data_IF_515208677601
#
_entry.id   IF_515208677601
#
_cell.length_a   1.000
_cell.length_b   1.000
_cell.length_c   1.000
_cell.angle_alpha   90.00
_cell.angle_beta   90.00
_cell.angle_gamma   90.00
#
_symmetry.space_group_name_H-M   'P 1'
#
loop_
_entity.id
_entity.type
_entity.pdbx_description
1 polymer ?
#
# COMPACT_ATOMS: atom_id res chain seq x y z
N UNK A 1 2.55 20.03 5.23
CA UNK A 1 1.21 19.45 4.69
C UNK A 1 0.95 18.82 3.23
N UNK A 2 1.44 19.81 2.13
CA UNK A 2 1.25 18.84 0.76
C UNK A 2 2.51 18.04 0.56
N UNK A 3 3.60 18.10 0.79
CA UNK A 3 4.56 16.87 0.69
C UNK A 3 4.41 15.54 1.46
N UNK A 4 3.94 15.65 2.61
CA UNK A 4 3.26 14.49 3.39
C UNK A 4 1.75 13.81 2.58
N UNK A 5 1.07 14.79 1.85
CA UNK A 5 0.26 14.01 1.20
C UNK A 5 0.80 13.50 0.21
N UNK A 6 1.51 13.78 -0.63
CA UNK A 6 2.18 13.34 -1.89
C UNK A 6 2.99 11.95 -1.38
N UNK A 7 3.54 12.03 -0.21
CA UNK A 7 4.24 11.05 0.58
C UNK A 7 3.13 9.53 1.25
N UNK A 8 2.09 10.26 1.20
CA UNK A 8 0.82 9.08 1.86
C UNK A 8 0.51 8.50 0.61
N UNK A 9 0.17 9.83 -0.68
CA UNK A 9 0.30 9.19 -1.69
C UNK A 9 0.64 7.53 -2.33
N UNK A 10 2.34 7.60 -1.92
CA UNK A 10 3.20 6.74 -2.30
C UNK A 10 2.76 5.26 -0.46
N UNK A 11 2.29 5.70 0.04
CA UNK A 11 1.88 4.63 1.09
C UNK A 11 3.00 4.89 2.21
N UNK A 12 3.83 5.96 2.65
CA UNK A 12 4.08 6.73 3.52
C UNK A 12 3.91 7.36 4.65
N UNK A 13 3.66 7.40 5.44
CA UNK A 13 2.34 7.32 6.62
C UNK A 13 3.74 8.89 7.43
N UNK A 14 3.12 10.07 7.98
CA UNK A 14 3.96 10.95 8.78
C UNK A 14 2.95 10.86 10.26
N UNK A 15 3.59 12.53 10.24
CA UNK A 15 3.02 13.11 11.33
C UNK A 15 1.36 13.20 11.10
N UNK A 16 1.33 14.14 9.83
CA UNK A 16 -0.30 14.47 9.45
C UNK A 16 -0.97 13.67 9.06
N UNK A 17 -0.81 12.58 8.39
CA UNK A 17 -1.03 11.23 8.19
C UNK A 17 -1.02 10.09 8.78
N UNK A 18 -1.74 9.36 9.68
CA UNK A 18 -1.05 8.46 10.58
C UNK A 18 -1.64 7.43 10.55
N UNK A 19 -1.32 6.05 10.64
CA UNK A 19 -1.74 4.78 10.21
C UNK A 19 -2.43 4.43 11.74
N UNK A 20 -3.65 4.03 12.07
CA UNK A 20 -4.00 3.36 12.92
C UNK A 20 -3.59 2.07 13.41
N UNK A 21 -2.96 1.77 12.53
CA UNK A 21 -2.12 -0.04 12.74
C UNK A 21 -0.70 0.25 13.71
N UNK A 22 -0.22 1.25 12.87
CA UNK A 22 1.01 1.56 13.43
C UNK A 22 0.90 2.14 15.13
N UNK A 23 -0.13 2.56 15.09
CA UNK A 23 -0.73 3.41 16.31
C UNK A 23 -1.07 2.29 17.42
N UNK A 24 -1.34 1.36 17.05
CA UNK A 24 -2.17 0.62 18.17
C UNK A 24 -0.84 -0.73 18.31
N UNK A 25 0.33 -0.88 17.40
CA UNK A 25 1.51 -2.04 17.61
C UNK A 25 2.78 -0.34 18.10
N UNK A 26 2.43 -0.46 19.58
CA UNK A 26 3.06 0.44 20.52
C UNK A 26 4.63 0.47 20.02
N UNK A 27 4.96 1.77 19.89
CA UNK A 27 6.35 2.73 19.17
C UNK A 27 7.21 1.99 18.21
N UNK A 28 6.52 2.57 17.43
CA UNK A 28 7.83 2.89 15.85
C UNK A 28 7.81 1.33 15.10
N UNK A 29 7.21 1.02 15.04
CA UNK A 29 7.28 -0.83 14.23
C UNK A 29 6.75 -0.55 12.86
N UNK A 30 7.44 -0.35 11.89
CA UNK A 30 6.87 -0.46 10.51
C UNK A 30 6.27 -1.66 10.16
N UNK A 31 4.92 -1.59 9.81
CA UNK A 31 4.22 -2.60 9.59
C UNK A 31 5.07 -3.75 9.14
N UNK A 32 4.82 -4.91 9.81
CA UNK A 32 5.55 -6.32 9.15
C UNK A 32 5.34 -6.47 7.27
N UNK A 33 5.80 -6.72 6.79
CA UNK A 33 5.74 -7.61 5.26
C UNK A 33 4.60 -8.10 5.33
N UNK A 34 5.03 -8.94 6.52
CA UNK A 34 4.21 -10.67 6.45
C UNK A 34 2.91 -10.29 7.06
N UNK A 35 2.37 -8.84 7.64
CA UNK A 35 1.19 -9.30 8.67
C UNK A 35 -0.12 -9.12 7.60
N UNK A 36 -1.12 -9.34 7.57
CA UNK A 36 -2.61 -9.73 6.82
C UNK A 36 -2.66 -8.38 6.17
N UNK A 37 -3.57 -8.49 4.94
CA UNK A 37 -3.73 -7.39 4.12
C UNK A 37 -5.03 -6.32 5.49
N UNK A 38 -5.47 -5.31 4.97
CA UNK A 38 -6.54 -4.87 6.13
C UNK A 38 -7.84 -5.06 5.54
N UNK A 39 -8.76 -5.06 5.95
CA UNK A 39 -10.00 -4.97 5.28
C UNK A 39 -10.51 -3.84 4.99
N UNK A 40 -10.08 -2.99 6.01
CA UNK A 40 -11.14 -1.62 6.21
C UNK A 40 -9.41 -0.31 5.64
N UNK A 41 -9.60 0.60 5.30
CA UNK A 41 -8.66 2.02 5.71
C UNK A 41 -8.25 2.49 6.78
N UNK A 42 -7.08 2.00 6.65
CA UNK A 42 -6.79 2.64 8.17
C UNK A 42 -5.83 4.08 8.10
N UNK A 43 -5.89 5.03 6.94
CA UNK A 43 -4.93 5.64 6.92
C UNK A 43 -6.23 6.80 7.43
N UNK A 44 -5.62 7.95 8.34
CA UNK A 44 -6.44 8.70 8.90
C UNK A 44 -5.24 10.05 9.41
N UNK A 45 -6.02 11.57 9.01
CA UNK A 45 -5.88 12.61 9.14
C UNK A 45 -5.85 13.04 10.30
N UNK A 46 -4.56 13.40 10.86
CA UNK A 46 -4.24 13.49 12.86
C UNK A 46 -5.53 14.52 13.39
N UNK A 47 -5.76 14.38 14.55
CA UNK A 47 -7.20 14.98 15.03
C UNK A 47 -6.82 16.67 15.53
N UNK A 48 -5.28 17.09 15.72
CA UNK A 48 -5.00 17.94 16.61
C UNK A 48 -4.56 19.02 15.30
N UNK A 49 -4.61 18.51 14.19
CA UNK A 49 -4.46 19.39 13.57
C UNK A 49 -5.75 20.77 13.07
N UNK A 50 -5.34 21.95 13.75
CA UNK A 50 -6.26 23.28 13.65
C UNK A 50 -6.13 24.28 12.14
N UNK A 51 -5.29 23.68 11.22
CA UNK A 51 -5.00 24.47 10.33
C UNK A 51 -5.99 24.29 8.92
N UNK A 52 -6.66 23.02 8.81
CA UNK A 52 -6.93 22.75 7.46
C UNK A 52 -8.33 22.86 8.07
N UNK A 53 -9.30 23.16 6.92
CA UNK A 53 -10.26 23.65 6.93
C UNK A 53 -11.14 21.98 6.79
N UNK A 54 -12.74 22.66 7.12
CA UNK A 54 -13.38 20.94 7.24
C UNK A 54 -13.62 20.02 5.81
N UNK A 55 -14.20 21.49 4.86
CA UNK A 55 -13.91 20.82 3.29
C UNK A 55 -12.76 20.26 2.84
N UNK A 56 -11.68 20.95 2.95
CA UNK A 56 -10.44 20.60 2.84
C UNK A 56 -10.18 19.36 3.55
N UNK A 57 -10.58 18.68 4.38
CA UNK A 57 -10.03 17.15 5.48
C UNK A 57 -10.94 16.24 4.61
N UNK A 58 -12.42 16.24 4.25
CA UNK A 58 -12.75 15.76 3.81
C UNK A 58 -12.20 15.44 2.38
N UNK A 59 -11.54 16.17 1.76
CA UNK A 59 -10.91 16.01 0.34
C UNK A 59 -9.80 15.02 0.75
N UNK A 60 -9.21 15.76 1.70
CA UNK A 60 -7.67 15.38 1.94
C UNK A 60 -7.85 13.51 2.70
N UNK A 61 -9.20 13.33 3.41
CA UNK A 61 -9.32 11.72 4.15
C UNK A 61 -10.24 11.06 2.86
N UNK A 62 -10.83 11.90 1.77
CA UNK A 62 -10.78 10.80 0.46
C UNK A 62 -9.56 10.27 -0.08
N UNK A 63 -8.71 11.40 -0.70
CA UNK A 63 -7.16 11.32 -1.12
C UNK A 63 -6.44 10.09 -0.79
N UNK A 64 -6.35 10.04 1.04
CA UNK A 64 -5.12 8.62 1.84
C UNK A 64 -5.80 7.99 1.22
N UNK A 65 -7.15 7.52 1.20
CA UNK A 65 -7.76 5.98 0.85
C UNK A 65 -7.04 6.27 -0.67
N UNK A 66 -6.29 6.54 -1.34
CA UNK A 66 -5.76 5.82 -2.73
C UNK A 66 -4.25 5.89 -2.04
N UNK A 67 -3.51 6.44 -1.51
CA UNK A 67 -2.18 5.98 -0.63
C UNK A 67 -2.64 4.77 0.36
N UNK A 68 -3.27 4.44 0.96
CA UNK A 68 -4.01 3.09 1.57
C UNK A 68 -4.12 2.18 0.88
N UNK A 69 -4.59 2.39 -0.80
CA UNK A 69 -4.71 0.94 -1.85
C UNK A 69 -3.63 0.90 -2.16
N UNK A 70 -2.65 1.69 -2.48
CA UNK A 70 -0.88 1.76 -3.28
C UNK A 70 -0.39 1.18 -2.20
N UNK A 71 -0.36 1.38 -0.84
CA UNK A 71 0.40 0.69 0.13
C UNK A 71 0.16 -0.89 0.06
N UNK A 72 -1.19 -1.24 0.71
CA UNK A 72 -1.31 -2.76 0.35
C UNK A 72 -1.37 -3.42 -1.09
N UNK A 73 -1.59 -2.99 -2.01
CA UNK A 73 -1.13 -3.50 -2.93
C UNK A 73 -0.30 -4.03 -3.68
N UNK A 74 0.60 -3.19 -3.28
CA UNK A 74 2.57 -2.49 -3.37
C UNK A 74 3.09 -3.86 -1.93
N UNK A 75 2.47 -4.25 -1.03
CA UNK A 75 2.44 -4.82 -0.03
C UNK A 75 2.30 -6.35 -0.29
N UNK A 76 0.97 -7.06 -1.38
CA UNK A 76 0.77 -7.84 -1.68
C UNK A 76 1.93 -8.07 -2.67
N UNK A 77 2.22 -7.24 -3.72
CA UNK A 77 2.86 -7.90 -5.22
C UNK A 77 4.61 -8.56 -4.70
N UNK A 78 4.81 -7.33 -3.43
CA UNK A 78 5.97 -7.76 -2.84
C UNK A 78 6.37 -8.61 -2.26
N UNK A 79 5.25 -9.10 -0.93
CA UNK A 79 5.17 -10.55 -0.60
C UNK A 79 4.74 -11.65 -1.61
N UNK A 80 4.18 -11.60 -2.32
CA UNK A 80 3.85 -12.78 -4.05
C UNK A 80 4.61 -12.51 -4.95
N UNK A 81 5.86 -11.65 -4.27
CA UNK A 81 6.89 -11.89 -5.47
C UNK A 81 8.10 -12.37 -4.64
N UNK A 82 8.14 -13.00 -3.87
CA UNK A 82 9.40 -13.27 -3.20
C UNK A 82 9.82 -15.01 -3.70
N UNK A 83 11.09 -14.82 -3.70
CA UNK A 83 11.55 -15.75 -4.58
C UNK A 83 12.08 -16.18 -3.28
N UNK A 84 12.30 -16.64 -1.98
CA UNK A 84 13.35 -17.22 -0.64
C UNK A 84 12.99 -18.48 -1.05
N UNK A 85 12.02 -19.17 -1.13
CA UNK A 85 11.59 -20.56 -1.34
C UNK A 85 13.36 -20.95 -2.46
N UNK A 86 13.15 -20.40 -3.90
CA UNK A 86 14.12 -21.16 -4.67
C UNK A 86 15.66 -21.30 -3.72
N UNK A 87 16.20 -20.44 -3.25
CA UNK A 87 16.93 -20.29 -2.28
C UNK A 87 17.10 -21.79 -1.14
N UNK A 88 15.49 -22.32 -0.65
CA UNK A 88 15.37 -23.18 0.01
C UNK A 88 15.62 -24.73 -0.05
N UNK A 89 15.06 -24.59 -1.79
CA UNK A 89 15.69 -26.40 -2.31
C UNK A 89 16.96 -26.42 -2.75
N UNK A 90 17.84 -25.58 -2.47
CA UNK A 90 19.06 -25.84 -2.45
C UNK A 90 20.13 -26.12 -1.26
N UNK A 91 19.48 -25.88 0.22
CA UNK A 91 20.05 -26.12 1.02
C UNK A 91 20.14 -27.81 1.30
N UNK A 92 21.37 -27.84 1.59
CA UNK A 92 21.22 -29.83 1.93
C UNK A 92 20.74 -30.14 2.91
N UNK A 93 20.38 -31.72 2.95
CA UNK A 93 19.49 -32.41 4.21
C UNK A 93 19.69 -31.80 5.67
N UNK A 94 20.69 -31.18 6.12
CA UNK A 94 21.30 -31.38 7.62
C UNK A 94 20.53 -29.66 8.27
N UNK A 95 20.00 -29.27 7.36
CA UNK A 95 19.21 -27.61 7.86
C UNK A 95 17.66 -27.89 8.00
N UNK A 96 17.15 -29.14 7.95
CA UNK A 96 15.72 -29.01 8.18
C UNK A 96 15.26 -29.21 9.56
N UNK A 97 15.90 -29.56 10.47
CA UNK A 97 15.93 -29.66 12.08
C UNK A 97 15.45 -28.15 12.81
N UNK A 98 15.54 -27.00 12.09
CA UNK A 98 15.70 -25.54 12.80
C UNK A 98 14.29 -24.70 12.73
N UNK A 99 13.62 -25.36 11.69
CA UNK A 99 12.30 -24.52 11.01
C UNK A 99 10.96 -24.65 11.38
N UNK A 100 11.37 -25.82 12.90
CA UNK A 100 9.64 -26.06 13.57
C UNK A 100 8.97 -25.52 14.49
N UNK A 101 9.18 -24.13 14.00
CA UNK A 101 8.27 -22.64 14.60
C UNK A 101 7.91 -22.08 13.69
N UNK A 102 6.28 -22.49 13.75
CA UNK A 102 5.21 -21.17 13.76
C UNK A 102 5.55 -20.04 12.40
N UNK A 103 5.46 -20.44 11.14
CA UNK A 103 4.92 -19.82 10.12
C UNK A 103 3.81 -20.52 9.05
N UNK A 104 3.13 -20.05 8.88
CA UNK A 104 2.08 -20.49 7.45
C UNK A 104 2.98 -20.54 6.50
N UNK A 105 2.58 -21.71 6.21
CA UNK A 105 3.30 -22.43 4.56
C UNK A 105 3.15 -20.86 3.63
N UNK A 106 3.60 -20.20 3.40
CA UNK A 106 3.52 -19.01 2.46
C UNK A 106 3.22 -19.81 0.55
N UNK A 107 1.73 -19.81 0.47
CA UNK A 107 1.60 -20.80 -0.77
C UNK A 107 1.97 -20.02 -1.80
N UNK A 108 3.11 -20.32 -2.16
CA UNK A 108 3.59 -20.15 -3.73
C UNK A 108 2.70 -20.47 -4.70
N UNK A 109 2.17 -19.03 -5.65
CA UNK A 109 1.64 -19.60 -6.93
C UNK A 109 1.98 -18.95 -7.75
N UNK A 110 2.61 -19.40 -9.13
CA UNK A 110 2.71 -18.71 -10.38
C UNK A 110 1.95 -18.09 -10.61
N UNK A 111 0.25 -18.28 -10.22
CA UNK A 111 -0.63 -17.51 -10.39
C UNK A 111 -0.68 -16.55 -9.63
N UNK A 112 -0.33 -16.52 -8.68
CA UNK A 112 -0.53 -15.39 -7.50
C UNK A 112 0.71 -14.20 -8.11
N UNK A 113 2.27 -14.49 -8.41
CA UNK A 113 3.09 -14.06 -9.22
C UNK A 113 2.54 -13.58 -10.34
N UNK A 114 1.72 -13.99 -11.63
CA UNK A 114 1.21 -12.72 -12.30
C UNK A 114 0.81 -11.46 -12.27
N UNK A 115 -0.48 -11.97 -11.06
CA UNK A 115 -1.01 -11.31 -10.79
C UNK A 115 -0.58 -10.00 -10.23
N UNK A 116 0.27 -10.63 -9.33
CA UNK A 116 1.22 -9.65 -8.44
C UNK A 116 2.26 -8.63 -9.72
N UNK A 117 3.20 -8.95 -10.45
CA UNK A 117 3.59 -8.69 -11.77
C UNK A 117 2.38 -7.40 -12.27
N UNK A 118 1.55 -7.88 -12.80
CA UNK A 118 0.01 -6.96 -13.24
C UNK A 118 -0.12 -5.66 -12.05
N UNK A 119 -0.28 -6.08 -11.12
CA UNK A 119 -0.62 -5.20 -10.29
C UNK A 119 0.98 -4.49 -9.76
N UNK A 120 1.71 -4.54 -9.86
CA UNK A 120 2.94 -4.06 -9.96
C UNK A 120 3.27 -2.36 -11.47
N UNK A 121 2.69 -3.18 -12.49
CA UNK A 121 2.48 -2.29 -13.54
C UNK A 121 1.48 -1.56 -13.36
N UNK A 122 0.20 -1.69 -12.81
CA UNK A 122 -0.78 -0.47 -13.04
C UNK A 122 -0.12 0.17 -11.73
N UNK A 123 0.45 -0.32 -10.81
CA UNK A 123 1.32 1.13 -9.46
C UNK A 123 2.21 1.98 -10.22
N UNK A 124 2.92 1.03 -11.06
CA UNK A 124 3.83 2.25 -11.65
C UNK A 124 3.50 3.17 -12.36
N UNK A 125 1.87 3.07 -12.99
CA UNK A 125 1.16 4.30 -13.69
C UNK A 125 0.88 5.21 -12.54
N UNK A 126 0.27 4.75 -11.51
CA UNK A 126 -0.13 5.51 -10.12
C UNK A 126 1.13 6.30 -10.23
N UNK A 127 2.44 6.00 -9.83
CA UNK A 127 3.48 6.71 -9.43
C UNK A 127 3.88 7.69 -10.04
N UNK A 128 3.80 7.42 -11.57
CA UNK A 128 4.04 8.47 -12.43
C UNK A 128 2.94 9.38 -12.47
N UNK A 129 1.47 9.07 -12.50
CA UNK A 129 1.10 10.28 -12.07
C UNK A 129 1.00 11.37 -10.75
N UNK A 130 1.95 10.53 -9.90
CA UNK A 130 1.67 10.97 -8.51
C UNK A 130 3.49 12.26 -8.85
N UNK A 131 3.98 11.56 -9.56
CA UNK A 131 5.36 12.37 -9.97
C UNK A 131 4.93 13.43 -10.64
N UNK A 132 4.36 13.31 -11.87
CA UNK A 132 3.68 13.97 -12.74
C UNK A 132 3.08 15.32 -11.60
N UNK A 133 2.59 15.65 -10.73
CA UNK A 133 1.64 16.31 -10.02
C UNK A 133 2.51 16.85 -9.29
N UNK A 134 3.50 16.16 -8.48
CA UNK A 134 4.54 16.59 -7.95
C UNK A 134 5.57 17.52 -8.84
N UNK A 135 6.22 17.48 -9.53
CA UNK A 135 6.67 17.83 -11.02
C UNK A 135 6.10 19.15 -10.78
N UNK A 136 4.86 19.15 -11.45
CA UNK A 136 3.69 20.13 -11.31
C UNK A 136 4.02 21.01 -10.46
N UNK A 137 3.38 20.80 -8.91
CA UNK A 137 3.59 21.60 -7.55
C UNK A 137 5.19 22.56 -7.68
N UNK A 138 5.93 22.14 -7.86
CA UNK A 138 7.40 22.42 -8.11
C UNK A 138 7.12 23.87 -9.14
N UNK A 139 6.47 23.73 -9.74
CA UNK A 139 6.61 24.94 -11.44
C UNK A 139 5.49 26.05 -10.83
N UNK A 140 4.21 25.59 -10.49
CA UNK A 140 3.11 26.46 -10.34
C UNK A 140 2.33 26.15 -9.45
N UNK A 141 2.06 27.25 -8.10
CA UNK A 141 1.77 27.50 -6.58
C UNK A 141 -0.07 27.39 -6.82
N UNK A 142 -0.43 27.35 -8.33
CA UNK A 142 -2.16 27.55 -8.14
C UNK A 142 -2.45 26.22 -7.36
N UNK A 143 -3.91 26.60 -6.92
CA UNK A 143 -4.43 25.61 -5.94
C UNK A 143 -4.39 24.11 -6.36
N UNK A 144 -3.60 23.36 -5.00
CA UNK A 144 -3.06 21.95 -4.60
C UNK A 144 -3.94 21.47 -4.77
N UNK A 145 -4.89 21.13 -3.53
CA UNK A 145 -5.64 19.93 -3.71
C UNK A 145 -6.52 19.68 -4.79
N UNK A 146 -7.02 20.76 -5.33
CA UNK A 146 -7.72 20.33 -6.70
C UNK A 146 -7.25 19.77 -7.88
N UNK A 147 -5.87 19.88 -8.36
CA UNK A 147 -4.96 19.58 -8.69
C UNK A 147 -4.55 18.41 -8.86
N UNK A 148 -4.14 18.11 -7.29
CA UNK A 148 -3.68 16.35 -6.98
C UNK A 148 -5.06 15.56 -7.45
N UNK A 149 -6.43 16.00 -6.93
CA UNK A 149 -7.53 15.32 -6.84
C UNK A 149 -7.92 14.77 -8.48
N UNK A 150 -7.87 15.70 -9.03
CA UNK A 150 -8.19 15.84 -10.25
C UNK A 150 -7.46 15.13 -11.49
N UNK A 151 -5.83 14.57 -10.72
CA UNK A 151 -5.06 14.49 -11.62
C UNK A 151 -4.87 12.70 -11.09
N UNK A 152 -5.52 12.26 -10.42
CA UNK A 152 -5.59 11.13 -9.62
C UNK A 152 -7.40 10.54 -9.40
N UNK A 153 -8.37 11.29 -10.02
CA UNK A 153 -9.49 10.71 -10.61
C UNK A 153 -10.06 9.50 -10.83
N UNK A 154 -8.89 9.30 -12.12
CA UNK A 154 -9.28 7.99 -12.38
C UNK A 154 -8.84 6.53 -11.43
N UNK A 155 -7.91 6.80 -10.50
CA UNK A 155 -7.66 5.85 -9.55
C UNK A 155 -8.08 5.33 -8.45
N UNK A 156 -9.51 6.26 -8.05
CA UNK A 156 -10.69 6.32 -7.17
C UNK A 156 -11.15 5.21 -7.65
N UNK A 157 -11.68 4.92 -9.12
CA UNK A 157 -11.99 4.01 -9.53
C UNK A 157 -11.38 2.30 -10.40
N UNK A 158 -10.16 2.54 -10.21
CA UNK A 158 -9.49 1.75 -10.68
C UNK A 158 -8.80 0.94 -8.92
N UNK A 159 -7.86 1.59 -8.66
CA UNK A 159 -7.48 0.90 -7.04
C UNK A 159 -8.56 0.10 -6.02
N UNK A 160 -9.75 0.85 -5.71
CA UNK A 160 -10.35 -0.05 -4.91
C UNK A 160 -11.06 -1.61 -5.27
N UNK A 161 -11.52 -1.71 -6.04
CA UNK A 161 -11.74 -3.01 -6.90
C UNK A 161 -10.59 -4.21 -6.98
N UNK A 162 -9.46 -3.41 -7.40
CA UNK A 162 -7.92 -4.58 -7.40
C UNK A 162 -7.89 -4.67 -6.19
N UNK A 163 -8.37 -3.75 -5.11
CA UNK A 163 -8.15 -3.88 -3.49
C UNK A 163 -8.98 -5.22 -2.93
N UNK A 164 -9.98 -5.23 -3.27
CA UNK A 164 -10.94 -5.95 -3.26
C UNK A 164 -10.65 -7.90 -3.50
N UNK A 165 -10.18 -7.38 -4.85
CA UNK A 165 -9.60 -8.65 -5.83
C UNK A 165 -8.56 -9.44 -4.46
N UNK A 166 -7.40 -8.36 -4.22
CA UNK A 166 -5.75 -8.99 -3.36
C UNK A 166 -6.56 -9.51 -2.02
N UNK A 167 -7.66 -8.53 -1.33
CA UNK A 167 -8.25 -9.21 -0.23
C UNK A 167 -9.05 -10.83 -0.32
N UNK A 168 -9.75 -10.86 -1.23
CA UNK A 168 -10.04 -12.05 -1.57
C UNK A 168 -9.62 -13.13 -1.55
N UNK A 169 -8.61 -13.41 -2.38
CA UNK A 169 -7.16 -14.14 -2.56
C UNK A 169 -6.28 -14.35 -1.44
N UNK A 170 -6.20 -13.31 -0.53
CA UNK A 170 -5.50 -13.46 0.66
C UNK A 170 -6.71 -13.89 1.57
N UNK A 171 -7.79 -13.67 1.68
CA UNK A 171 -8.53 -14.30 2.43
C UNK A 171 -8.91 -15.83 2.60
N UNK A 172 -8.92 -16.31 1.37
CA UNK A 172 -9.62 -17.60 0.67
C UNK A 172 -8.28 -18.34 0.11
N UNK A 173 -7.01 -17.84 0.60
CA UNK A 173 -5.56 -18.32 0.16
C UNK A 173 -5.45 -19.19 -0.94
N UNK A 174 -6.50 -18.33 -2.12
CA UNK A 174 -6.16 -19.25 -3.73
C UNK A 174 -5.07 -18.82 -4.00
N UNK A 175 -4.66 -19.92 -5.10
CA UNK A 175 -3.23 -20.20 -5.40
C UNK A 175 -3.35 -20.41 -6.96
N UNK A 176 -4.40 -20.58 -7.52
CA UNK A 176 -4.61 -20.93 -8.80
C UNK A 176 -6.01 -20.80 -9.40
N UNK A 177 -6.26 -21.72 -10.76
CA UNK A 177 -7.65 -21.99 -11.04
C UNK A 177 -8.48 -22.97 -10.28
#
# INVERSE_FOLDING_TARGET
MLHELLLALLGYTGDLIIDQREEQESIGVFLSPNAPISEECTFKLAPDISFIQPSERDVIERLITLGFYYRELDRFATKSCNLSWIRTVNKSPLSRTSEVTTGKKENQSVYRRAIANGIVEVLSVYTSAVLQIEQKLLSDSVPILAAVTQGLNKFFVLLPPLYELILEIERDSICGG
#
